data_IF_152428559520
#
_entry.id   IF_152428559520
#
_cell.length_a   1.000
_cell.length_b   1.000
_cell.length_c   1.000
_cell.angle_alpha   90.00
_cell.angle_beta   90.00
_cell.angle_gamma   90.00
#
_symmetry.space_group_name_H-M   'P 1'
#
loop_
_entity.id
_entity.type
_entity.pdbx_description
1 polymer ?
#
# COMPACT_ATOMS: atom_id res chain seq x y z
N UNK A 1 -22.18 -6.16 -43.87
CA UNK A 1 -21.32 -7.45 -44.54
C UNK A 1 -20.53 -7.32 -43.09
N UNK A 2 -20.45 -7.95 -41.82
CA UNK A 2 -19.74 -8.12 -40.90
C UNK A 2 -19.88 -9.86 -40.15
N UNK A 3 -19.50 -10.22 -40.72
CA UNK A 3 -19.45 -12.40 -40.20
C UNK A 3 -18.82 -12.26 -38.87
N UNK A 4 -19.37 -12.58 -38.08
CA UNK A 4 -19.41 -13.21 -36.71
C UNK A 4 -18.48 -14.40 -37.11
N UNK A 5 -17.26 -14.94 -36.79
CA UNK A 5 -16.60 -16.10 -37.01
C UNK A 5 -16.52 -16.68 -35.38
N UNK A 6 -17.49 -18.05 -35.40
CA UNK A 6 -17.88 -18.71 -34.95
C UNK A 6 -17.34 -19.44 -35.24
N UNK A 7 -15.57 -20.14 -34.04
CA UNK A 7 -14.97 -20.47 -34.36
C UNK A 7 -15.58 -22.47 -34.05
N UNK A 8 -16.62 -22.85 -35.00
CA UNK A 8 -16.85 -24.51 -35.02
C UNK A 8 -15.98 -25.42 -34.34
N UNK A 9 -16.03 -25.93 -33.27
CA UNK A 9 -15.35 -26.83 -32.25
C UNK A 9 -16.15 -28.52 -32.70
N UNK A 10 -15.64 -29.67 -32.62
CA UNK A 10 -16.83 -30.78 -33.34
C UNK A 10 -16.73 -31.48 -31.64
N UNK A 11 -18.16 -31.56 -31.55
CA UNK A 11 -18.92 -32.54 -30.35
C UNK A 11 -17.96 -33.73 -30.48
N UNK A 12 -17.70 -34.06 -28.95
CA UNK A 12 -17.42 -35.65 -28.54
C UNK A 12 -17.30 -35.30 -27.02
N UNK A 13 -17.55 -36.06 -25.98
CA UNK A 13 -17.88 -36.63 -24.79
C UNK A 13 -18.18 -35.22 -23.52
N UNK A 14 -19.06 -35.80 -23.35
CA UNK A 14 -19.39 -35.37 -21.63
C UNK A 14 -18.67 -35.06 -20.40
N UNK A 15 -18.59 -34.49 -20.32
CA UNK A 15 -18.60 -33.14 -18.87
C UNK A 15 -17.51 -31.96 -18.95
N UNK A 16 -18.43 -31.35 -19.10
CA UNK A 16 -17.83 -30.18 -19.79
C UNK A 16 -17.62 -29.09 -17.96
N UNK A 17 -16.56 -29.44 -17.60
CA UNK A 17 -16.10 -28.70 -16.18
C UNK A 17 -16.43 -27.37 -16.80
N UNK A 18 -17.46 -26.43 -16.95
CA UNK A 18 -17.21 -25.14 -16.66
C UNK A 18 -16.03 -24.47 -16.15
N UNK A 19 -15.00 -24.41 -16.78
CA UNK A 19 -13.95 -23.68 -16.34
C UNK A 19 -14.43 -22.41 -16.12
N UNK A 20 -14.95 -21.74 -14.95
CA UNK A 20 -15.48 -19.88 -15.46
C UNK A 20 -13.74 -20.05 -15.05
N UNK A 21 -13.09 -19.48 -15.68
CA UNK A 21 -12.16 -18.34 -15.89
C UNK A 21 -12.65 -16.99 -15.49
N UNK A 22 -12.53 -16.79 -13.96
CA UNK A 22 -12.63 -15.56 -13.41
C UNK A 22 -11.64 -15.25 -14.10
N UNK A 23 -11.69 -13.89 -15.03
CA UNK A 23 -11.14 -13.35 -15.86
C UNK A 23 -10.65 -12.28 -14.55
N UNK A 24 -9.00 -12.62 -14.05
CA UNK A 24 -8.33 -12.16 -13.06
C UNK A 24 -8.53 -10.65 -13.85
N UNK A 25 -9.14 -9.74 -12.95
CA UNK A 25 -8.89 -8.11 -13.25
C UNK A 25 -7.64 -7.84 -12.73
N UNK A 26 -6.34 -7.65 -13.19
CA UNK A 26 -5.50 -7.71 -13.07
C UNK A 26 -5.35 -6.25 -13.22
N UNK A 27 -5.03 -5.52 -12.15
CA UNK A 27 -4.76 -3.83 -12.30
C UNK A 27 -3.52 -3.62 -13.41
N UNK A 28 -3.91 -2.64 -13.89
CA UNK A 28 -2.96 -2.04 -14.84
C UNK A 28 -2.03 -1.33 -14.18
N UNK A 29 -0.79 -1.68 -15.08
CA UNK A 29 0.90 -1.13 -14.01
C UNK A 29 0.76 -0.57 -13.63
N UNK A 30 1.12 0.27 -12.22
CA UNK A 30 1.26 1.33 -12.12
C UNK A 30 2.48 2.17 -12.29
N UNK A 31 2.44 3.20 -13.23
CA UNK A 31 3.64 3.89 -13.69
C UNK A 31 4.64 3.95 -12.54
N UNK A 32 5.97 3.54 -13.27
CA UNK A 32 6.97 4.07 -11.86
C UNK A 32 7.24 5.98 -12.08
N UNK A 33 7.18 5.78 -10.44
CA UNK A 33 7.67 7.44 -10.02
C UNK A 33 9.27 7.00 -10.42
N UNK A 34 10.17 8.55 -11.05
CA UNK A 34 10.95 8.77 -11.69
C UNK A 34 11.87 8.30 -10.13
N UNK A 35 13.51 7.87 -10.45
CA UNK A 35 14.36 7.73 -9.54
C UNK A 35 14.60 8.46 -8.87
N UNK A 36 14.85 8.56 -7.29
CA UNK A 36 14.94 9.46 -6.44
C UNK A 36 13.58 10.23 -6.08
N UNK A 37 12.72 10.02 -6.52
CA UNK A 37 11.16 10.81 -6.64
C UNK A 37 11.08 10.72 -4.50
N UNK A 38 11.43 9.67 -4.23
CA UNK A 38 11.18 9.88 -2.73
C UNK A 38 12.43 9.79 -1.83
N UNK A 39 13.55 10.49 -1.81
CA UNK A 39 14.68 11.06 -1.62
C UNK A 39 14.04 12.50 -1.04
N UNK A 40 13.60 13.32 -1.72
CA UNK A 40 12.97 14.62 -1.69
C UNK A 40 11.83 14.62 -0.50
N UNK A 41 11.91 15.05 1.14
CA UNK A 41 10.71 15.26 2.27
C UNK A 41 9.42 16.06 1.34
N UNK A 42 9.45 17.07 0.30
CA UNK A 42 8.10 17.43 -0.01
C UNK A 42 7.04 16.31 -0.80
N UNK A 43 7.69 15.23 -1.77
CA UNK A 43 7.25 14.23 -2.11
C UNK A 43 6.26 13.50 -1.19
N UNK A 44 7.40 12.83 -0.54
CA UNK A 44 6.57 12.21 0.66
C UNK A 44 5.59 12.76 1.51
N UNK A 45 5.26 13.71 1.58
CA UNK A 45 4.80 14.64 2.47
C UNK A 45 3.25 14.75 1.65
N UNK A 46 3.58 15.35 0.21
CA UNK A 46 2.54 15.23 -0.55
C UNK A 46 2.02 13.79 -0.73
N UNK A 47 2.22 12.72 -0.84
CA UNK A 47 1.71 11.25 -0.85
C UNK A 47 1.03 11.21 0.56
N UNK A 48 2.18 11.52 1.81
CA UNK A 48 1.20 11.12 2.83
C UNK A 48 -0.05 11.80 3.19
N UNK A 49 -0.20 12.84 2.36
CA UNK A 49 -1.41 14.28 2.71
C UNK A 49 -2.33 13.26 1.65
N UNK A 50 -2.51 12.49 0.52
CA UNK A 50 -3.26 12.29 -0.32
C UNK A 50 -3.45 10.91 0.63
N UNK A 51 -2.47 9.94 1.29
CA UNK A 51 -2.95 8.83 1.96
C UNK A 51 -3.94 9.32 3.43
N UNK A 52 -3.90 9.97 3.65
CA UNK A 52 -4.43 11.00 4.95
C UNK A 52 -5.95 11.11 4.63
N UNK A 53 -5.93 11.56 3.14
CA UNK A 53 -7.65 12.00 2.79
C UNK A 53 -8.06 10.69 2.07
N UNK A 54 -7.35 10.04 1.53
CA UNK A 54 -8.14 8.61 0.94
C UNK A 54 -8.48 7.96 2.46
N UNK A 55 -7.79 7.73 3.94
CA UNK A 55 -8.07 7.41 4.81
C UNK A 55 -8.85 7.51 5.50
N UNK A 56 -9.22 8.89 5.43
CA UNK A 56 -10.03 10.17 6.28
C UNK A 56 -9.61 10.33 7.23
N UNK A 57 -8.19 10.95 7.58
CA UNK A 57 -7.22 10.97 8.73
C UNK A 57 -7.22 12.15 8.88
N UNK A 58 -8.38 12.95 9.88
CA UNK A 58 -8.22 14.53 10.03
C UNK A 58 -7.26 14.75 11.39
N UNK A 59 -6.52 13.80 12.54
CA UNK A 59 -5.86 13.95 13.70
C UNK A 59 -4.80 13.06 13.39
N UNK A 60 -3.66 13.78 13.87
CA UNK A 60 -2.35 12.98 14.01
C UNK A 60 -2.55 11.69 14.74
N UNK A 61 -3.34 10.91 15.76
CA UNK A 61 -3.72 9.99 16.02
C UNK A 61 -4.27 9.43 15.48
N UNK A 62 -4.78 9.38 14.15
CA UNK A 62 -5.51 8.54 13.13
C UNK A 62 -4.40 7.62 12.34
N UNK A 63 -3.35 8.29 12.74
CA UNK A 63 -2.14 7.47 11.97
C UNK A 63 -1.73 5.67 12.86
N UNK A 64 -2.02 5.99 13.85
CA UNK A 64 -1.65 4.70 14.90
C UNK A 64 -2.54 3.43 14.26
N UNK A 65 -3.78 4.18 13.65
CA UNK A 65 -4.81 2.80 13.43
C UNK A 65 -4.42 2.37 11.75
N UNK A 66 -3.41 3.16 11.26
CA UNK A 66 -2.46 2.85 9.79
C UNK A 66 -1.59 1.53 10.02
N UNK A 67 -1.88 0.84 9.44
CA UNK A 67 -0.50 -0.29 10.01
C UNK A 67 0.19 -0.01 8.62
N UNK A 68 1.37 -0.73 8.71
CA UNK A 68 2.20 -0.82 7.66
C UNK A 68 2.00 -1.85 6.41
N UNK A 69 1.38 -2.70 6.42
CA UNK A 69 0.71 -3.11 5.39
C UNK A 69 -0.62 -2.20 4.68
N UNK A 70 -1.42 -1.60 5.23
CA UNK A 70 -2.47 -0.73 4.80
C UNK A 70 -1.47 0.08 3.41
N UNK A 71 -0.02 0.85 4.46
CA UNK A 71 0.73 1.76 3.74
C UNK A 71 1.71 1.15 2.23
N UNK A 72 1.93 -0.18 2.56
CA UNK A 72 2.29 -0.63 1.58
C UNK A 72 1.40 -0.94 0.32
N UNK A 73 0.02 -0.82 0.42
CA UNK A 73 -1.31 -1.37 -0.35
C UNK A 73 -1.48 0.07 -1.23
N UNK A 74 -1.00 0.83 -0.46
CA UNK A 74 -1.37 2.25 -1.18
C UNK A 74 0.22 2.84 -1.79
N UNK A 75 0.72 1.88 -2.06
CA UNK A 75 2.10 2.49 -2.76
C UNK A 75 3.32 2.65 -2.04
N UNK A 76 2.92 3.29 -0.25
CA UNK A 76 4.02 3.48 0.00
C UNK A 76 5.65 2.74 0.67
N UNK A 77 5.34 1.39 0.24
CA UNK A 77 6.42 0.41 0.17
C UNK A 77 8.14 0.99 0.22
N UNK A 78 8.01 2.04 -1.46
CA UNK A 78 9.52 3.26 -1.59
C UNK A 78 9.60 3.58 -0.30
N UNK A 79 8.44 4.73 0.29
CA UNK A 79 9.05 5.59 1.33
C UNK A 79 9.46 4.36 2.62
N UNK A 80 8.24 3.41 2.59
CA UNK A 80 8.81 2.54 3.99
C UNK A 80 10.25 2.06 3.60
N UNK A 81 10.54 1.68 2.55
CA UNK A 81 12.00 1.15 2.42
C UNK A 81 13.29 2.10 2.68
N UNK A 82 12.88 3.54 2.83
CA UNK A 82 14.14 4.24 3.66
C UNK A 82 14.07 4.80 5.14
N UNK A 83 13.13 4.63 5.41
CA UNK A 83 12.84 4.16 7.04
C UNK A 83 12.41 2.79 8.15
N UNK A 84 12.99 2.71 9.35
CA UNK A 84 13.09 1.57 9.78
C UNK A 84 11.44 1.27 9.75
N UNK A 85 10.70 2.25 10.48
CA UNK A 85 9.20 2.14 11.04
C UNK A 85 8.46 2.96 9.88
N UNK A 86 7.06 2.79 10.50
CA UNK A 86 6.84 3.93 10.06
C UNK A 86 6.25 5.19 10.80
N UNK A 87 6.36 5.26 12.13
CA UNK A 87 7.14 6.06 13.41
C UNK A 87 8.08 7.10 12.44
N UNK A 88 9.12 6.51 12.22
CA UNK A 88 10.34 7.38 11.73
C UNK A 88 9.75 8.15 10.59
N UNK A 89 9.08 7.52 9.29
CA UNK A 89 8.76 8.11 8.64
C UNK A 89 7.68 9.11 8.59
N UNK A 90 7.03 9.05 9.65
CA UNK A 90 6.03 10.16 9.98
C UNK A 90 6.65 11.77 10.83
N UNK A 91 7.58 10.94 11.87
CA UNK A 91 8.49 11.72 12.36
C UNK A 91 9.26 13.01 11.49
N UNK A 92 10.10 12.18 10.48
CA UNK A 92 10.78 12.69 9.27
C UNK A 92 10.40 13.94 8.43
N UNK A 93 8.66 13.26 8.11
CA UNK A 93 8.03 14.48 7.23
C UNK A 93 7.13 15.38 8.01
N UNK A 94 6.69 15.15 9.34
CA UNK A 94 6.16 15.72 10.33
C UNK A 94 6.92 16.38 11.86
N UNK A 95 7.89 16.72 11.40
CA UNK A 95 8.53 16.81 12.68
C UNK A 95 7.82 18.16 14.22
N UNK A 96 6.99 18.62 13.57
CA UNK A 96 6.04 19.84 14.68
C UNK A 96 5.32 19.14 15.04
N UNK A 97 4.90 17.37 14.88
CA UNK A 97 4.02 16.74 15.52
C UNK A 97 4.63 15.74 16.65
N UNK A 98 4.32 15.81 17.97
CA UNK A 98 4.88 14.47 18.95
C UNK A 98 4.33 13.15 18.89
N UNK A 99 4.81 12.25 17.84
CA UNK A 99 4.43 11.31 17.02
C UNK A 99 4.58 10.04 18.47
N UNK A 100 5.72 10.57 20.12
CA UNK A 100 5.58 9.64 20.74
C UNK A 100 4.36 9.62 21.82
N UNK A 101 3.49 10.69 21.78
CA UNK A 101 1.75 10.47 22.34
C UNK A 101 1.51 9.15 21.25
N UNK A 102 0.96 9.06 19.97
CA UNK A 102 0.97 8.67 19.38
C UNK A 102 1.09 7.16 19.29
N UNK A 103 1.98 7.31 19.15
CA UNK A 103 3.03 5.58 19.25
C UNK A 103 3.57 5.49 20.64
N UNK A 104 3.41 5.21 22.00
CA UNK A 104 3.63 5.31 22.93
C UNK A 104 5.14 4.30 22.79
N UNK A 105 6.12 4.01 22.89
CA UNK A 105 7.39 3.22 23.07
C UNK A 105 6.90 2.33 24.10
N UNK A 106 6.77 0.63 23.68
CA UNK A 106 6.59 0.02 24.79
C UNK A 106 7.78 -0.24 25.41
N UNK A 107 7.41 -0.02 26.93
CA UNK A 107 8.37 -0.05 27.77
C UNK A 107 9.60 -1.40 27.33
N UNK A 108 10.79 -0.73 27.30
CA UNK A 108 11.89 -2.37 26.92
C UNK A 108 11.34 -3.22 27.96
N UNK A 109 11.82 -4.59 27.51
CA UNK A 109 11.60 -5.58 28.28
C UNK A 109 13.01 -5.43 29.46
N UNK A 110 12.49 -5.23 30.39
CA UNK A 110 14.19 -5.01 31.78
C UNK A 110 15.22 -6.11 31.12
N UNK A 111 16.28 -5.21 31.41
CA UNK A 111 17.44 -5.76 30.95
C UNK A 111 17.68 -7.71 31.29
N UNK A 112 17.65 -8.26 30.50
CA UNK A 112 17.83 -9.85 31.43
C UNK A 112 19.04 -9.58 31.92
N UNK A 113 18.73 -9.81 33.30
CA UNK A 113 19.88 -9.98 34.75
C UNK A 113 20.55 -11.58 34.45
N UNK A 114 21.97 -11.34 34.07
CA UNK A 114 22.92 -12.11 33.55
C UNK A 114 23.02 -13.11 35.27
#
# INVERSE_FOLDING_TARGET
VRTAACRRWPVHSLVARCFVDDAVVTPAPKKRKPPNYWKDINNQREFTDELAKTLNITEPAGWSSVTSTTFRKHGGSSVLGRYRTLKDALQAIYPDQDWNIVFPEKPAPPPLTT
#
